data_IF_564603408011
#
_entry.id   IF_564603408011
#
_cell.length_a   1.000
_cell.length_b   1.000
_cell.length_c   1.000
_cell.angle_alpha   90.00
_cell.angle_beta   90.00
_cell.angle_gamma   90.00
#
_symmetry.space_group_name_H-M   'P 1'
#
loop_
_entity.id
_entity.type
_entity.pdbx_description
1 polymer ?
#
# COMPACT_ATOMS: atom_id res chain seq x y z
N UNK A 1 -8.84 7.07 15.23
CA UNK A 1 -9.67 7.72 14.24
C UNK A 1 -10.13 6.28 13.58
N UNK A 2 -11.44 6.38 12.99
CA UNK A 2 -11.35 4.52 12.25
C UNK A 2 -10.63 5.07 11.14
N UNK A 3 -10.93 3.37 10.19
CA UNK A 3 -10.08 3.66 9.17
C UNK A 3 -11.05 4.47 7.58
N UNK A 4 -9.91 5.38 7.24
CA UNK A 4 -10.46 6.10 6.25
C UNK A 4 -11.53 5.44 5.18
N UNK A 5 -12.50 6.16 4.60
CA UNK A 5 -13.58 5.07 3.89
C UNK A 5 -13.28 5.21 2.30
N UNK A 6 -12.35 6.43 2.30
CA UNK A 6 -12.03 6.64 0.59
C UNK A 6 -10.73 7.09 0.52
N UNK A 7 -9.93 7.52 -0.41
CA UNK A 7 -8.92 7.84 -1.26
C UNK A 7 -9.08 9.37 -0.06
N UNK A 8 -9.93 10.00 -0.67
CA UNK A 8 -9.90 11.63 -0.25
C UNK A 8 -10.03 11.39 1.41
N UNK A 9 -10.36 10.69 1.98
CA UNK A 9 -10.31 10.78 3.55
C UNK A 9 -8.72 10.29 3.83
N UNK A 10 -8.10 9.19 2.96
CA UNK A 10 -6.84 9.15 3.39
C UNK A 10 -6.15 10.06 2.90
N UNK A 11 -6.31 10.90 2.04
CA UNK A 11 -5.57 11.85 1.65
C UNK A 11 -5.53 13.20 2.81
N UNK A 12 -6.80 13.37 3.37
CA UNK A 12 -6.83 14.30 4.63
C UNK A 12 -5.65 13.89 5.30
N UNK A 13 -5.71 12.46 5.78
CA UNK A 13 -5.11 11.87 6.99
C UNK A 13 -3.51 12.18 6.93
N UNK A 14 -3.00 12.30 5.65
CA UNK A 14 -1.13 13.26 5.77
C UNK A 14 -1.46 14.07 6.27
N UNK A 15 -2.02 15.11 6.90
CA UNK A 15 -1.53 15.95 7.32
C UNK A 15 -1.13 15.68 8.81
N UNK A 16 -1.45 14.54 9.49
CA UNK A 16 -1.00 13.56 10.65
C UNK A 16 0.53 13.51 10.58
N UNK A 17 1.27 14.06 11.77
CA UNK A 17 3.01 13.34 12.34
C UNK A 17 2.42 11.75 11.62
N UNK A 18 1.65 11.11 12.28
CA UNK A 18 1.48 9.68 12.12
C UNK A 18 0.09 8.82 11.69
N UNK A 19 0.00 7.75 11.43
CA UNK A 19 -1.31 7.29 11.10
C UNK A 19 -2.18 7.40 12.62
N UNK A 20 -3.30 8.14 12.54
CA UNK A 20 -4.64 8.37 13.51
C UNK A 20 -5.22 7.36 14.32
N UNK A 21 -5.23 6.24 14.13
CA UNK A 21 -6.22 4.77 14.82
C UNK A 21 -5.38 2.79 14.31
N UNK A 22 -5.87 2.28 14.67
CA UNK A 22 -5.53 1.42 14.90
C UNK A 22 -6.09 0.77 13.55
N UNK A 23 -5.32 0.96 12.15
CA UNK A 23 -5.03 0.62 10.46
C UNK A 23 -4.39 -0.58 10.80
N UNK A 24 -4.76 -1.27 9.32
CA UNK A 24 -4.40 -2.87 9.12
C UNK A 24 -2.60 -1.96 8.76
N UNK A 25 -1.81 -3.30 8.99
CA UNK A 25 -0.15 -2.84 7.94
C UNK A 25 -0.22 -2.54 6.99
N UNK A 26 -0.98 -3.07 6.45
CA UNK A 26 -1.23 -2.61 4.91
C UNK A 26 -1.47 -1.39 4.38
N UNK A 27 -2.14 -0.82 5.23
CA UNK A 27 -2.73 0.91 4.81
C UNK A 27 -1.84 1.67 5.76
N UNK A 28 -1.32 1.44 6.51
CA UNK A 28 -0.08 1.95 7.24
C UNK A 28 1.09 2.25 6.51
N UNK A 29 2.07 1.24 5.81
CA UNK A 29 3.23 0.88 5.02
C UNK A 29 2.45 2.04 3.77
N UNK A 30 1.73 1.85 2.94
CA UNK A 30 1.26 2.87 2.37
C UNK A 30 1.11 4.69 2.46
N UNK A 31 1.03 4.33 3.87
CA UNK A 31 0.59 5.81 4.01
C UNK A 31 1.81 6.76 4.23
N UNK A 32 2.90 5.96 4.94
CA UNK A 32 4.61 6.11 4.86
C UNK A 32 4.78 6.94 3.66
N UNK A 33 4.69 5.79 2.53
CA UNK A 33 4.96 5.67 1.11
C UNK A 33 5.13 6.83 0.65
N UNK A 34 3.49 7.35 1.05
CA UNK A 34 2.51 8.11 -0.15
C UNK A 34 3.25 9.57 0.83
N UNK A 35 3.46 9.55 2.17
CA UNK A 35 4.49 11.04 3.08
C UNK A 35 5.65 10.74 2.15
N UNK A 36 6.66 10.30 1.91
CA UNK A 36 8.03 10.01 1.09
C UNK A 36 8.83 9.21 1.96
N UNK A 37 8.06 8.69 3.20
CA UNK A 37 9.08 8.13 4.39
C UNK A 37 9.10 6.42 3.46
N UNK A 38 10.12 6.37 2.30
CA UNK A 38 9.96 4.59 1.89
C UNK A 38 10.73 3.85 2.54
N UNK A 39 11.64 4.05 3.67
CA UNK A 39 12.30 3.30 4.60
C UNK A 39 11.08 2.64 5.54
N UNK A 40 10.17 3.25 5.99
CA UNK A 40 9.37 3.01 6.80
C UNK A 40 8.25 2.15 6.25
N UNK A 41 7.74 2.89 5.27
CA UNK A 41 6.51 1.93 4.04
C UNK A 41 7.66 -0.09 3.98
N UNK A 42 8.53 0.28 3.61
CA UNK A 42 9.41 -0.79 3.49
C UNK A 42 9.87 -1.96 4.52
N UNK A 43 9.57 -1.39 5.60
CA UNK A 43 9.60 -1.94 6.93
C UNK A 43 9.06 -2.53 7.42
N UNK A 44 7.64 -1.56 7.01
CA UNK A 44 6.10 -2.43 7.41
C UNK A 44 5.38 -3.40 6.22
N UNK A 45 5.98 -2.93 5.24
CA UNK A 45 5.58 -4.03 3.86
C UNK A 45 5.82 -5.52 4.13
N UNK A 46 7.54 -5.46 4.56
CA UNK A 46 8.51 -6.80 4.58
C UNK A 46 7.85 -7.97 5.44
N UNK A 47 7.10 -7.51 6.71
CA UNK A 47 6.84 -8.39 7.72
C UNK A 47 4.99 -8.64 6.90
N UNK A 48 4.64 -8.15 6.12
CA UNK A 48 3.22 -8.72 5.52
C UNK A 48 2.83 -9.72 4.72
N UNK A 49 2.79 -11.03 5.22
CA UNK A 49 3.26 -12.18 4.57
C UNK A 49 1.70 -12.56 3.83
N UNK A 50 0.91 -11.66 3.03
CA UNK A 50 0.29 -12.10 2.43
C UNK A 50 0.40 -11.74 0.60
N UNK A 51 -0.99 -11.72 -0.48
CA UNK A 51 -0.52 -11.34 -1.13
C UNK A 51 -0.73 -10.07 -1.61
N UNK A 52 -1.53 -9.20 -0.40
CA UNK A 52 -1.61 -8.12 -0.58
C UNK A 52 -0.37 -7.04 0.28
N UNK A 53 0.88 -7.65 0.87
CA UNK A 53 2.12 -7.20 1.21
C UNK A 53 2.61 -7.77 0.29
N UNK A 54 2.49 -8.61 -0.66
CA UNK A 54 3.44 -9.10 -1.98
C UNK A 54 3.11 -7.72 -2.87
N UNK A 55 2.18 -7.33 -3.09
CA UNK A 55 1.72 -6.57 -3.76
C UNK A 55 2.14 -5.01 -3.51
N UNK A 56 2.69 -4.61 -2.29
CA UNK A 56 2.92 -3.59 -1.87
C UNK A 56 4.31 -3.94 -2.00
N UNK A 57 5.05 -4.88 -1.47
CA UNK A 57 6.47 -4.99 -1.70
C UNK A 57 6.63 -5.08 -3.17
N UNK A 58 6.03 -5.17 -4.25
CA UNK A 58 6.22 -5.17 -5.50
C UNK A 58 6.43 -3.86 -6.18
N UNK A 59 5.58 -2.80 -5.18
CA UNK A 59 5.53 -1.70 -5.79
C UNK A 59 6.28 -0.80 -5.42
N UNK A 60 7.12 -0.87 -4.04
CA UNK A 60 8.16 -0.33 -3.58
C UNK A 60 9.21 -0.24 -4.01
N UNK A 61 9.82 -2.22 -4.44
CA UNK A 61 10.55 -2.08 -5.61
C UNK A 61 10.40 -1.04 -6.87
N UNK A 62 9.52 -0.80 -7.08
CA UNK A 62 9.36 -0.23 -8.63
C UNK A 62 10.08 1.26 -8.54
N UNK A 63 9.67 1.53 -7.17
CA UNK A 63 9.96 2.92 -7.09
C UNK A 63 11.47 3.18 -5.96
N UNK A 64 12.33 1.93 -6.09
CA UNK A 64 13.56 2.12 -5.74
C UNK A 64 14.60 1.71 -6.85
N UNK A 65 13.90 1.20 -8.09
CA UNK A 65 14.18 0.69 -9.25
C UNK A 65 14.63 -0.38 -9.42
N UNK A 66 14.28 -1.39 -8.45
CA UNK A 66 14.41 -3.20 -8.61
C UNK A 66 13.36 -3.50 -9.20
N UNK A 67 13.56 -3.55 -10.70
CA UNK A 67 12.50 -4.20 -11.72
C UNK A 67 12.54 -5.28 -11.07
N UNK A 68 13.58 -5.93 -11.17
CA UNK A 68 13.63 -7.62 -10.91
C UNK A 68 12.40 -8.04 -9.74
N UNK A 69 13.33 -7.91 -8.46
CA UNK A 69 12.59 -7.99 -7.47
C UNK A 69 11.26 -7.49 -7.32
N UNK A 70 10.76 -6.47 -7.91
CA UNK A 70 9.50 -6.18 -8.73
C UNK A 70 8.30 -6.75 -9.11
N UNK A 71 9.34 -7.29 -10.47
CA UNK A 71 8.64 -8.99 -11.09
C UNK A 71 8.22 -10.02 -9.93
N UNK A 72 9.50 -10.39 -9.28
CA UNK A 72 9.23 -11.03 -8.30
C UNK A 72 7.94 -11.46 -7.44
N UNK A 73 8.09 -9.89 -6.76
CA UNK A 73 6.92 -9.81 -5.57
C UNK A 73 5.33 -9.57 -6.60
N UNK A 74 4.93 -9.13 -7.49
CA UNK A 74 3.96 -9.35 -8.27
C UNK A 74 3.48 -10.96 -8.74
N UNK A 75 4.18 -11.35 -9.08
CA UNK A 75 3.99 -12.68 -9.33
C UNK A 75 3.95 -13.53 -8.38
N UNK A 76 4.18 -13.50 -6.70
CA UNK A 76 3.82 -13.65 -5.60
C UNK A 76 2.29 -13.38 -5.22
N UNK A 77 1.79 -11.92 -5.74
CA UNK A 77 0.91 -11.34 -5.36
C UNK A 77 -0.33 -11.65 -6.21
N UNK A 78 0.33 -12.46 -7.45
CA UNK A 78 -0.72 -12.93 -8.50
C UNK A 78 -1.51 -11.75 -9.12
N UNK A 79 -0.46 -10.55 -9.15
CA UNK A 79 -0.59 -9.34 -10.24
C UNK A 79 -0.39 -9.14 -11.19
N UNK A 80 -0.47 -8.98 -11.91
CA UNK A 80 0.37 -8.17 -13.53
C UNK A 80 1.24 -7.15 -12.86
N UNK A 81 2.49 -7.01 -13.56
CA UNK A 81 3.16 -5.86 -13.52
C UNK A 81 2.53 -4.70 -14.05
N UNK A 82 2.73 -3.15 -13.28
CA UNK A 82 2.25 -2.18 -13.30
C UNK A 82 2.75 -1.86 -14.55
N UNK A 83 1.25 -1.14 -15.55
CA UNK A 83 1.64 -0.20 -16.81
C UNK A 83 1.09 1.43 -16.70
N UNK A 84 0.96 1.58 -15.73
CA UNK A 84 -0.09 2.55 -15.56
C UNK A 84 0.50 4.00 -14.53
N UNK A 85 2.34 3.84 -14.29
CA UNK A 85 3.21 4.56 -13.62
C UNK A 85 2.74 4.41 -12.11
N UNK A 86 3.87 5.09 -11.15
CA UNK A 86 4.00 4.87 -9.97
C UNK A 86 2.92 5.66 -8.98
N UNK A 87 2.73 6.80 -9.44
CA UNK A 87 0.92 7.21 -8.74
C UNK A 87 -0.07 7.10 -9.00
N UNK A 88 -0.41 6.19 -10.23
CA UNK A 88 -1.62 5.14 -10.71
C UNK A 88 -1.80 4.28 -9.56
N UNK A 89 -0.37 3.45 -9.47
CA UNK A 89 -0.40 1.89 -8.80
C UNK A 89 -0.26 2.29 -7.39
N UNK A 90 0.01 3.51 -7.03
CA UNK A 90 0.15 3.36 -5.25
C UNK A 90 -1.10 3.94 -5.11
N UNK A 91 -2.62 4.78 -5.59
CA UNK A 91 -3.63 5.32 -5.51
C UNK A 91 -4.44 3.44 -5.36
N UNK A 92 -4.36 2.47 -6.57
CA UNK A 92 -4.92 1.61 -6.24
C UNK A 92 -4.56 0.47 -5.23
N UNK A 93 -3.38 0.44 -4.94
CA UNK A 93 -3.23 -0.41 -3.94
C UNK A 93 -4.10 0.36 -2.42
N UNK A 94 -3.74 1.47 -2.40
CA UNK A 94 -4.85 2.34 -1.66
C UNK A 94 -6.20 2.11 -1.54
N UNK A 95 -6.69 2.16 -2.45
CA UNK A 95 -8.38 2.05 -2.98
C UNK A 95 -8.49 0.47 -2.42
N UNK A 96 -7.74 -0.41 -2.79
CA UNK A 96 -7.77 -1.65 -2.48
C UNK A 96 -7.92 -2.20 -1.26
N UNK A 97 -7.12 -1.48 -0.44
CA UNK A 97 -6.99 -1.42 0.96
C UNK A 97 -8.43 -1.25 1.38
N UNK A 98 -8.52 0.03 1.52
CA UNK A 98 -9.89 0.72 1.96
C UNK A 98 -11.29 -0.10 1.20
N UNK A 99 -11.42 -0.34 0.47
CA UNK A 99 -12.27 -1.59 0.22
C UNK A 99 -12.55 -2.51 0.99
N UNK A 100 -11.22 -3.88 0.92
CA UNK A 100 -11.21 -4.35 2.08
C UNK A 100 -11.70 -4.09 3.34
N UNK A 101 -10.89 -3.12 3.82
CA UNK A 101 -11.10 -3.02 5.40
C UNK A 101 -12.83 -2.15 5.58
N UNK A 102 -12.87 -1.34 4.63
CA UNK A 102 -14.39 -0.40 5.17
C UNK A 102 -15.84 -1.46 4.42
N UNK A 103 -15.16 -2.60 4.27
CA UNK A 103 -16.20 -3.30 2.97
C UNK A 103 -16.72 -5.15 4.07
N UNK A 104 -17.90 -5.18 4.91
CA UNK A 104 -17.55 -6.42 5.45
C UNK A 104 -17.96 -7.75 4.63
N UNK A 105 -18.43 -7.69 3.41
CA UNK A 105 -18.41 -9.07 2.89
C UNK A 105 -17.10 -9.27 1.50
N UNK A 106 -16.13 -8.54 1.71
CA UNK A 106 -14.69 -8.64 0.71
C UNK A 106 -14.26 -10.17 1.00
N UNK A 107 -14.62 -10.56 0.16
CA UNK A 107 -14.39 -12.65 0.43
C UNK A 107 -12.62 -12.97 0.96
#
# INVERSE_FOLDING_TARGET
MPIPKNYTEFQHSLVAATPQGEWPDSLCAMWYDVKGDWDKAHNIGQDIHSALGSWIHGYLHIKEGDEFNARYWYNRAKRKYPVQGLEAEQKEIVEYILKLFNNPNTP
#
